data_IF_602341761844
#
_entry.id   IF_602341761844
#
_cell.length_a   1.000
_cell.length_b   1.000
_cell.length_c   1.000
_cell.angle_alpha   90.00
_cell.angle_beta   90.00
_cell.angle_gamma   90.00
#
_symmetry.space_group_name_H-M   'P 1'
#
loop_
_entity.id
_entity.type
_entity.pdbx_description
1 polymer ?
#
# COMPACT_ATOMS: atom_id res chain seq x y z
N UNK A 1 2.18 9.42 -28.26
CA UNK A 1 1.91 9.35 -26.67
C UNK A 1 2.63 8.04 -26.01
N UNK A 2 3.39 7.71 -25.11
CA UNK A 2 4.05 6.67 -24.49
C UNK A 2 2.84 6.01 -23.98
N UNK A 3 2.70 4.99 -23.68
CA UNK A 3 2.25 4.36 -22.99
C UNK A 3 2.98 4.54 -21.50
N UNK A 4 2.06 4.80 -20.09
CA UNK A 4 2.75 3.95 -19.44
C UNK A 4 3.12 3.12 -18.45
N UNK A 5 4.15 2.11 -18.59
CA UNK A 5 3.99 1.14 -18.13
C UNK A 5 4.21 1.41 -16.67
N UNK A 6 2.77 1.28 -15.63
CA UNK A 6 2.63 0.88 -14.69
C UNK A 6 3.34 -0.57 -14.37
N UNK A 7 4.37 -1.14 -13.91
CA UNK A 7 4.77 -2.49 -13.37
C UNK A 7 3.77 -3.48 -12.54
N UNK A 8 3.25 -2.48 -11.45
CA UNK A 8 2.82 -2.79 -10.00
C UNK A 8 2.39 -1.81 -9.37
N UNK A 9 0.62 -1.54 -9.21
CA UNK A 9 0.10 -0.75 -8.45
C UNK A 9 0.03 -1.46 -6.80
N UNK A 10 0.24 -0.48 -5.96
CA UNK A 10 0.96 -0.87 -4.87
C UNK A 10 -0.54 -0.41 -3.68
N UNK A 11 -1.63 -1.23 -3.80
CA UNK A 11 -3.00 -0.99 -3.41
C UNK A 11 -2.92 -1.08 -1.49
N UNK A 12 -2.04 -1.51 -1.63
CA UNK A 12 -1.70 -1.64 0.26
C UNK A 12 -1.16 -0.30 1.01
N UNK A 13 -0.85 0.07 0.11
CA UNK A 13 -0.11 1.92 0.75
C UNK A 13 -1.09 2.51 0.89
N UNK A 14 -2.18 2.29 -0.68
CA UNK A 14 -3.25 3.37 -1.36
C UNK A 14 -4.67 3.10 -0.11
N UNK A 15 -4.81 2.34 0.56
CA UNK A 15 -5.50 1.68 1.40
C UNK A 15 -5.01 2.55 2.64
N UNK A 16 -3.44 2.35 3.32
CA UNK A 16 -3.00 2.66 4.35
C UNK A 16 -3.35 4.44 4.11
N UNK A 17 -2.78 4.94 3.35
CA UNK A 17 -2.92 6.19 3.07
C UNK A 17 -3.94 7.12 2.97
N UNK A 18 -5.22 6.53 2.52
CA UNK A 18 -6.38 6.87 3.24
C UNK A 18 -7.12 6.63 4.33
N UNK A 19 -6.39 5.57 4.71
CA UNK A 19 -6.58 5.12 6.45
C UNK A 19 -6.01 6.85 7.24
N UNK A 20 -4.91 6.63 7.15
CA UNK A 20 -4.19 8.01 7.72
C UNK A 20 -4.60 9.10 7.71
N UNK A 21 -5.57 9.53 6.65
CA UNK A 21 -6.20 10.78 6.36
C UNK A 21 -7.10 10.88 6.89
N UNK A 22 -8.17 9.92 7.36
CA UNK A 22 -9.10 9.97 8.25
C UNK A 22 -9.16 9.56 9.44
N UNK A 23 -7.78 9.23 9.84
CA UNK A 23 -7.36 8.71 11.37
C UNK A 23 -6.54 10.12 11.86
N UNK A 24 -5.93 10.87 11.12
CA UNK A 24 -5.32 11.89 11.38
C UNK A 24 -4.01 11.96 12.18
N UNK A 25 -2.67 12.01 11.93
CA UNK A 25 -1.41 12.00 12.49
C UNK A 25 -1.55 12.50 14.38
N UNK A 26 -2.57 13.14 14.66
CA UNK A 26 -2.44 13.33 16.29
C UNK A 26 -4.27 13.27 17.05
N UNK A 27 -4.78 13.28 15.70
CA UNK A 27 -6.14 12.89 16.68
C UNK A 27 -6.60 12.51 17.01
N UNK A 28 -5.84 11.35 17.85
CA UNK A 28 -6.00 10.33 19.04
C UNK A 28 -6.52 9.04 18.10
N UNK A 29 -7.10 8.47 17.28
CA UNK A 29 -7.75 8.05 16.37
C UNK A 29 -6.68 6.35 15.93
N UNK A 30 -6.78 5.75 16.57
CA UNK A 30 -5.82 4.53 16.20
C UNK A 30 -5.94 3.78 15.04
N UNK A 31 -7.39 3.77 14.74
CA UNK A 31 -8.10 2.63 14.14
C UNK A 31 -9.00 3.31 12.87
N UNK A 32 -9.03 2.85 11.91
CA UNK A 32 -9.94 3.34 10.41
C UNK A 32 -10.03 2.12 10.01
N UNK A 33 -11.82 1.96 10.04
CA UNK A 33 -11.82 0.61 9.03
C UNK A 33 -12.60 1.08 7.52
N UNK A 34 -12.18 0.21 6.79
CA UNK A 34 -12.35 0.46 5.24
C UNK A 34 -13.56 -0.50 4.93
N UNK A 35 -14.65 -0.05 4.28
CA UNK A 35 -16.02 -1.10 4.09
C UNK A 35 -16.13 -0.99 2.13
N UNK A 36 -16.49 -2.35 1.88
CA UNK A 36 -16.85 -2.06 0.20
C UNK A 36 -15.52 -2.38 -0.20
N UNK A 37 -14.93 -2.38 -0.06
CA UNK A 37 -13.35 -2.63 -1.25
C UNK A 37 -13.24 -4.06 -1.44
N UNK A 38 -13.63 -4.39 -2.43
CA UNK A 38 -13.70 -5.19 -3.43
C UNK A 38 -11.97 -5.77 -3.45
N UNK A 39 -11.47 -6.91 -2.99
CA UNK A 39 -10.13 -7.62 -3.46
C UNK A 39 -10.13 -8.88 -3.29
N UNK A 40 -8.93 -9.55 -3.90
CA UNK A 40 -9.06 -11.15 -3.58
C UNK A 40 -7.97 -11.43 -2.43
N UNK A 41 -8.78 -12.35 -2.11
CA UNK A 41 -8.26 -12.88 -0.78
C UNK A 41 -6.60 -13.85 -1.08
N UNK A 42 -5.21 -13.61 -0.80
CA UNK A 42 -4.22 -14.23 -0.76
C UNK A 42 -4.23 -15.06 0.49
N UNK A 43 -3.85 -16.28 0.43
CA UNK A 43 -3.17 -16.54 1.75
C UNK A 43 -1.75 -16.39 1.94
N UNK A 44 -1.09 -16.33 0.78
CA UNK A 44 0.36 -15.65 1.01
C UNK A 44 0.90 -14.38 0.63
N UNK A 45 -0.17 -13.54 1.33
CA UNK A 45 0.17 -12.10 1.11
C UNK A 45 0.99 -11.62 2.32
N UNK A 46 2.66 -10.94 1.69
CA UNK A 46 3.41 -10.44 2.65
C UNK A 46 4.03 -9.41 2.03
N UNK A 47 4.23 -8.91 2.84
CA UNK A 47 4.97 -7.39 2.66
C UNK A 47 6.47 -7.53 1.98
N UNK A 48 7.06 -9.24 2.22
CA UNK A 48 8.35 -9.18 1.62
C UNK A 48 8.47 -9.02 -0.03
N UNK A 49 6.62 -9.40 -0.47
CA UNK A 49 6.41 -9.28 -2.05
C UNK A 49 6.88 -7.70 -3.06
N UNK A 50 6.98 -6.92 -2.35
CA UNK A 50 7.21 -5.58 -2.30
C UNK A 50 7.98 -4.57 -1.64
N UNK A 51 9.16 -5.04 -0.75
CA UNK A 51 9.61 -4.74 0.19
C UNK A 51 11.33 -5.16 -1.69
N UNK A 52 12.40 -4.05 -2.27
CA UNK A 52 13.05 -4.20 -2.68
C UNK A 52 14.38 -5.09 -1.86
N UNK A 53 15.17 -6.46 -2.83
CA UNK A 53 16.43 -6.43 -2.28
C UNK A 53 17.04 -5.18 -2.21
N UNK A 54 18.50 -5.50 -1.48
CA UNK A 54 19.60 -4.24 -1.43
C UNK A 54 19.55 -4.35 -2.65
N UNK A 55 20.11 -5.47 -3.38
CA UNK A 55 20.44 -5.53 -4.89
C UNK A 55 19.94 -4.51 -6.00
N UNK A 56 18.73 -4.41 -5.85
CA UNK A 56 17.96 -3.57 -6.51
C UNK A 56 17.45 -2.40 -5.67
N UNK A 57 17.94 -1.71 -4.81
CA UNK A 57 17.83 -0.61 -4.18
C UNK A 57 18.91 0.44 -4.44
N UNK A 58 18.91 1.07 -5.90
CA UNK A 58 20.01 2.11 -5.62
C UNK A 58 19.80 3.09 -5.04
N UNK A 59 18.95 3.51 -3.81
CA UNK A 59 18.57 4.82 -2.96
C UNK A 59 18.47 4.46 -1.55
N UNK A 60 18.81 3.08 -1.74
CA UNK A 60 19.32 2.61 0.00
C UNK A 60 20.04 3.43 0.77
#
# INVERSE_FOLDING_TARGET
GHEMFTTEIAVGDELAAAGELVGGKVAGVPVSIIRGYDYIPMEDASIQRILRGSEKDLFR
#
